data_IF_887846443291
#
_entry.id   IF_887846443291
#
_cell.length_a   1.000
_cell.length_b   1.000
_cell.length_c   1.000
_cell.angle_alpha   90.00
_cell.angle_beta   90.00
_cell.angle_gamma   90.00
#
_symmetry.space_group_name_H-M   'P 1'
#
loop_
_entity.id
_entity.type
_entity.pdbx_description
1 polymer ?
#
# COMPACT_ATOMS: atom_id res chain seq x y z
N UNK A 1 -0.18 17.46 5.40
CA UNK A 1 -1.31 16.36 5.12
C UNK A 1 -1.31 15.90 6.58
N UNK A 2 -2.46 16.41 7.39
CA UNK A 2 -2.74 15.46 8.14
C UNK A 2 -3.94 14.21 8.11
N UNK A 3 -3.68 13.49 7.43
CA UNK A 3 -4.27 12.14 6.90
C UNK A 3 -4.15 10.83 7.92
N UNK A 4 -4.92 10.88 8.79
CA UNK A 4 -5.38 9.71 9.87
C UNK A 4 -6.51 8.66 9.36
N UNK A 5 -5.22 7.13 8.76
CA UNK A 5 -6.16 6.53 8.23
C UNK A 5 -7.20 5.37 9.33
N UNK A 6 -6.98 5.66 10.82
CA UNK A 6 -7.90 4.99 11.21
C UNK A 6 -8.82 6.05 12.30
N UNK A 7 -8.57 7.60 11.57
CA UNK A 7 -9.88 8.55 11.84
C UNK A 7 -11.26 8.22 11.85
N UNK A 8 -11.39 7.21 11.10
CA UNK A 8 -12.85 6.82 10.39
C UNK A 8 -13.30 5.15 10.09
N UNK A 9 -14.35 4.94 10.30
CA UNK A 9 -14.24 3.36 9.72
C UNK A 9 -14.60 3.88 8.63
N UNK A 10 -15.24 4.78 7.75
CA UNK A 10 -14.76 4.74 6.53
C UNK A 10 -13.56 4.81 5.57
N UNK A 11 -12.81 5.63 6.50
CA UNK A 11 -11.40 5.45 6.01
C UNK A 11 -10.40 4.04 5.96
N UNK A 12 -11.02 3.52 6.70
CA UNK A 12 -10.68 2.42 6.92
C UNK A 12 -10.88 0.78 6.02
N UNK A 13 -12.46 1.37 5.95
CA UNK A 13 -13.05 0.30 4.36
C UNK A 13 -12.62 0.74 3.22
N UNK A 14 -12.47 2.17 2.65
CA UNK A 14 -11.94 2.69 1.55
C UNK A 14 -10.51 2.16 1.77
N UNK A 15 -9.44 2.10 2.66
CA UNK A 15 -8.26 1.11 2.39
C UNK A 15 -8.04 0.44 2.18
N UNK A 16 -8.99 -0.37 2.96
CA UNK A 16 -9.42 -2.37 2.14
C UNK A 16 -9.79 -1.90 0.87
N UNK A 17 -10.79 -1.37 0.78
CA UNK A 17 -11.44 -1.69 -0.74
C UNK A 17 -10.21 -1.26 -1.67
N UNK A 18 -9.77 -0.11 -1.47
CA UNK A 18 -8.72 0.12 -2.52
C UNK A 18 -7.46 -0.71 -2.73
N UNK A 19 -6.98 -1.06 -1.58
CA UNK A 19 -6.13 -2.55 -1.86
C UNK A 19 -6.06 -3.56 -2.17
N UNK A 20 -7.37 -4.01 -2.64
CA UNK A 20 -7.74 -5.34 -2.90
C UNK A 20 -8.47 -4.99 -4.16
N UNK A 21 -8.52 -3.70 -4.77
CA UNK A 21 -8.61 -3.48 -5.98
C UNK A 21 -8.79 -3.50 -7.53
N UNK A 22 -7.01 -4.01 -7.10
CA UNK A 22 -6.58 -4.50 -8.60
C UNK A 22 -6.35 -5.93 -8.81
N UNK A 23 -7.34 -6.78 -7.68
CA UNK A 23 -7.55 -8.54 -8.13
C UNK A 23 -9.05 -8.71 -8.65
N UNK A 24 -9.77 -7.46 -8.93
CA UNK A 24 -10.99 -7.98 -9.70
C UNK A 24 -10.57 -8.03 -10.52
N UNK A 25 -9.71 -8.99 -11.40
CA UNK A 25 -9.22 -9.65 -12.56
C UNK A 25 -9.58 -10.90 -12.21
N UNK A 26 -9.25 -11.55 -10.75
CA UNK A 26 -8.77 -12.84 -10.60
C UNK A 26 -10.57 -12.92 -9.79
N UNK A 27 -10.90 -13.93 -10.59
CA UNK A 27 -13.10 -14.53 -10.25
C UNK A 27 -12.33 -15.48 -8.38
N UNK A 28 -10.99 -15.42 -7.81
CA UNK A 28 -11.32 -16.08 -7.02
C UNK A 28 -10.93 -15.68 -5.71
N UNK A 29 -10.79 -14.10 -5.61
CA UNK A 29 -10.43 -13.16 -4.75
C UNK A 29 -11.45 -13.23 -4.21
N UNK A 30 -11.71 -11.94 -3.23
CA UNK A 30 -12.59 -11.76 -2.66
C UNK A 30 -13.69 -10.35 -3.90
N UNK A 31 -12.75 -9.80 -3.84
CA UNK A 31 -13.66 -8.60 -5.05
C UNK A 31 -14.04 -9.29 -6.05
N UNK A 32 -12.94 -10.05 -6.73
CA UNK A 32 -13.58 -11.14 -7.48
C UNK A 32 -14.73 -11.73 -7.89
N UNK A 33 -15.07 -12.72 -6.71
CA UNK A 33 -16.39 -13.19 -6.01
C UNK A 33 -17.18 -12.36 -5.97
N UNK A 34 -17.42 -10.88 -5.47
CA UNK A 34 -18.59 -9.91 -5.40
C UNK A 34 -18.80 -9.63 -6.74
N UNK A 35 -17.87 -9.54 -8.03
CA UNK A 35 -17.74 -8.60 -8.59
C UNK A 35 -17.64 -9.63 -9.75
N UNK A 36 -18.21 -11.11 -9.61
CA UNK A 36 -18.15 -11.97 -10.67
C UNK A 36 -18.12 -12.05 -12.14
N UNK A 37 -19.39 -11.32 -12.78
CA UNK A 37 -19.17 -11.08 -14.32
C UNK A 37 -18.14 -10.20 -14.79
N UNK A 38 -17.88 -9.38 -14.06
CA UNK A 38 -16.72 -8.28 -14.55
C UNK A 38 -15.34 -8.94 -14.19
N UNK A 39 -15.33 -9.63 -13.30
CA UNK A 39 -13.92 -10.23 -12.89
C UNK A 39 -13.71 -11.47 -13.74
N UNK A 40 -14.70 -12.13 -14.30
CA UNK A 40 -14.53 -13.18 -15.37
C UNK A 40 -14.33 -12.45 -16.62
N UNK A 41 -15.30 -11.64 -16.91
CA UNK A 41 -14.93 -11.03 -18.22
C UNK A 41 -13.46 -9.91 -18.38
N UNK A 42 -13.01 -9.35 -16.92
CA UNK A 42 -11.79 -9.12 -17.82
C UNK A 42 -10.52 -10.36 -17.39
N UNK A 43 -10.98 -11.77 -16.81
CA UNK A 43 -9.71 -12.59 -17.09
C UNK A 43 -10.23 -13.42 -17.61
N UNK A 44 -10.87 -13.07 -18.60
CA UNK A 44 -10.99 -13.91 -20.17
C UNK A 44 -10.29 -13.04 -21.16
N UNK A 45 -10.60 -11.68 -20.95
CA UNK A 45 -10.02 -10.76 -22.12
C UNK A 45 -8.43 -11.06 -22.29
N UNK A 46 -7.69 -9.96 -20.58
CA UNK A 46 -6.82 -9.79 -20.28
C UNK A 46 -5.82 -10.30 -19.75
N UNK A 47 -6.41 -11.86 -18.91
CA UNK A 47 -5.54 -12.16 -18.11
C UNK A 47 -5.45 -11.87 -16.57
N UNK A 48 -5.40 -12.60 -15.96
CA UNK A 48 -4.89 -12.29 -14.42
C UNK A 48 -3.56 -11.60 -14.33
N UNK A 49 -3.61 -10.07 -13.39
CA UNK A 49 -2.25 -9.96 -13.52
C UNK A 49 -1.79 -8.75 -14.45
N UNK A 50 -2.64 -8.62 -15.48
CA UNK A 50 -2.17 -7.38 -16.26
C UNK A 50 -3.10 -6.22 -16.29
N UNK A 51 -3.91 -5.58 -17.47
CA UNK A 51 -4.91 -4.19 -17.05
C UNK A 51 -4.93 -3.71 -15.93
N UNK A 52 -5.21 -4.56 -15.23
CA UNK A 52 -5.86 -4.25 -13.56
C UNK A 52 -4.30 -3.98 -12.39
N UNK A 53 -3.35 -4.27 -12.89
CA UNK A 53 -2.43 -4.09 -12.15
C UNK A 53 -1.34 -3.12 -13.09
N UNK A 54 -1.74 -2.35 -13.89
CA UNK A 54 -0.94 -1.34 -14.88
C UNK A 54 -1.26 0.05 -13.87
N UNK A 55 -0.28 0.77 -14.31
CA UNK A 55 -0.17 1.92 -14.17
C UNK A 55 -1.33 3.17 -14.75
N UNK A 56 -1.97 2.61 -15.92
CA UNK A 56 -2.77 2.94 -16.50
C UNK A 56 -3.93 2.87 -15.61
N UNK A 57 -4.12 1.80 -15.59
CA UNK A 57 -5.69 1.69 -14.27
C UNK A 57 -5.51 1.93 -12.80
N UNK A 58 -4.23 2.33 -12.48
CA UNK A 58 -4.08 2.98 -11.06
C UNK A 58 -4.38 4.29 -11.25
N UNK A 59 -3.98 4.91 -12.44
CA UNK A 59 -4.35 6.68 -12.68
C UNK A 59 -5.76 6.47 -12.98
N UNK A 60 -6.13 6.07 -14.06
CA UNK A 60 -7.74 6.07 -14.59
C UNK A 60 -8.69 6.10 -12.70
N UNK A 61 -8.42 5.09 -12.17
CA UNK A 61 -8.82 4.62 -11.13
C UNK A 61 -8.60 6.00 -10.29
N UNK A 62 -7.70 6.69 -9.85
CA UNK A 62 -7.26 7.72 -8.93
C UNK A 62 -8.09 8.91 -9.47
N UNK A 63 -8.19 9.14 -10.95
CA UNK A 63 -8.89 10.53 -11.56
C UNK A 63 -10.26 10.26 -11.32
N UNK A 64 -10.52 8.80 -11.86
CA UNK A 64 -12.16 8.76 -11.24
C UNK A 64 -12.54 9.26 -9.98
N UNK A 65 -11.68 8.77 -9.05
CA UNK A 65 -12.35 8.86 -7.31
C UNK A 65 -12.20 10.44 -7.18
N UNK A 66 -10.91 10.72 -7.37
CA UNK A 66 -10.47 12.24 -7.59
C UNK A 66 -12.12 13.07 -7.56
N UNK A 67 -12.18 12.84 -8.93
CA UNK A 67 -13.61 13.94 -9.54
C UNK A 67 -14.34 13.41 -8.89
N UNK A 68 -14.93 12.34 -8.47
CA UNK A 68 -16.10 11.85 -7.66
C UNK A 68 -15.99 12.84 -6.37
N UNK A 69 -14.95 12.89 -5.61
CA UNK A 69 -15.14 13.46 -4.37
C UNK A 69 -15.08 14.90 -4.02
N UNK A 70 -14.32 15.73 -5.65
CA UNK A 70 -14.53 16.85 -5.44
C UNK A 70 -16.20 17.15 -5.38
N UNK A 71 -16.76 15.95 -6.24
CA UNK A 71 -17.88 16.31 -6.77
C UNK A 71 -19.03 16.38 -5.78
N UNK A 72 -19.04 15.39 -4.96
CA UNK A 72 -19.52 14.87 -3.67
C UNK A 72 -19.11 15.74 -2.19
N UNK A 73 -17.90 15.76 -2.39
CA UNK A 73 -17.34 16.04 -0.75
C UNK A 73 -16.69 17.07 -1.01
N UNK A 74 -16.32 17.94 -1.75
CA UNK A 74 -15.50 18.92 -2.39
C UNK A 74 -14.14 18.81 -1.39
N UNK A 75 -13.70 17.98 -1.22
CA UNK A 75 -12.23 17.23 -0.31
C UNK A 75 -10.95 16.60 -1.67
N UNK A 76 -9.87 16.35 -1.06
CA UNK A 76 -9.38 15.58 -2.05
C UNK A 76 -8.59 15.06 -1.04
N UNK A 77 -9.11 14.07 0.17
CA UNK A 77 -7.89 13.49 1.29
C UNK A 77 -8.51 12.14 1.44
N UNK A 78 -9.46 11.78 0.84
CA UNK A 78 -9.95 10.44 0.23
C UNK A 78 -9.51 9.63 -0.31
N UNK A 79 -9.15 10.75 -1.63
CA UNK A 79 -8.32 10.33 -2.80
C UNK A 79 -6.71 10.16 -3.25
N UNK A 80 -6.37 10.39 -1.68
CA UNK A 80 -5.04 10.18 -1.30
C UNK A 80 -4.64 8.99 -0.57
N UNK A 81 -5.74 8.47 0.65
CA UNK A 81 -5.78 7.57 0.89
C UNK A 81 -6.05 6.56 -0.10
N UNK A 82 -7.01 6.56 -0.74
CA UNK A 82 -7.40 5.65 -1.81
C UNK A 82 -5.84 5.33 -2.79
N UNK A 83 -5.18 6.52 -3.40
CA UNK A 83 -4.16 6.09 -4.07
C UNK A 83 -3.17 5.28 -3.30
N UNK A 84 -2.92 5.96 -2.17
CA UNK A 84 -1.59 4.61 -1.72
C UNK A 84 -2.00 3.57 -1.16
N UNK A 85 -3.49 3.16 -1.03
CA UNK A 85 -4.07 2.24 -0.66
C UNK A 85 -3.98 1.13 -2.18
N UNK A 86 -4.26 2.07 -3.18
CA UNK A 86 -3.85 1.22 -4.22
C UNK A 86 -2.35 0.65 -5.03
N UNK A 87 -1.61 1.74 -4.73
CA UNK A 87 -0.29 1.77 -5.18
C UNK A 87 0.41 0.80 -4.44
N UNK A 88 -0.10 0.71 -2.98
CA UNK A 88 0.79 -0.27 -1.74
C UNK A 88 0.52 -1.59 -2.50
N UNK A 89 -1.05 -2.52 -2.99
CA UNK A 89 -0.93 -3.62 -3.68
C UNK A 89 -0.61 -3.78 -4.86
N UNK A 90 0.24 -2.72 -5.85
CA UNK A 90 1.18 -2.82 -6.81
C UNK A 90 2.51 -2.70 -6.58
N UNK A 91 2.63 -2.41 -5.51
CA UNK A 91 4.36 -2.35 -4.95
C UNK A 91 4.47 -3.95 -4.62
N UNK A 92 3.40 -4.12 -3.62
CA UNK A 92 3.56 -5.51 -3.39
C UNK A 92 3.54 -6.87 -4.11
N UNK A 93 3.15 -6.90 -5.43
CA UNK A 93 2.86 -7.36 -6.40
C UNK A 93 4.34 -7.45 -6.97
N UNK A 94 4.84 -6.25 -7.09
CA UNK A 94 6.10 -6.42 -8.07
C UNK A 94 7.27 -6.80 -6.98
N UNK A 95 7.06 -7.23 -5.93
CA UNK A 95 7.98 -7.67 -4.78
C UNK A 95 7.97 -9.40 -4.86
N UNK A 96 6.91 -9.29 -5.47
CA UNK A 96 6.77 -11.30 -6.07
C UNK A 96 7.84 -11.74 -7.16
N UNK A 97 7.75 -12.63 -6.70
CA UNK A 97 8.54 -13.91 -8.15
C UNK A 97 8.12 -13.20 -9.85
N UNK A 98 6.86 -13.45 -9.76
CA UNK A 98 6.18 -12.91 -10.82
C UNK A 98 5.96 -11.89 -11.37
N UNK A 99 6.13 -10.86 -10.29
CA UNK A 99 6.01 -9.32 -10.97
C UNK A 99 4.51 -8.82 -11.76
N UNK A 100 4.25 -7.54 -11.78
CA UNK A 100 3.73 -6.91 -12.53
C UNK A 100 3.60 -5.81 -13.90
N UNK A 101 3.31 -6.54 -15.28
CA UNK A 101 3.30 -5.47 -16.11
C UNK A 101 2.98 -4.05 -16.17
N UNK A 102 3.58 -3.24 -14.94
CA UNK A 102 3.71 -1.94 -14.90
C UNK A 102 2.78 -1.44 -15.87
N UNK A 103 3.63 -1.51 -17.01
CA UNK A 103 3.53 -0.09 -18.58
C UNK A 103 2.44 -0.96 -19.42
N UNK A 104 1.72 -1.74 -19.03
CA UNK A 104 0.50 -2.07 -19.59
C UNK A 104 -0.34 -1.13 -20.28
N UNK A 105 -0.72 -1.27 -21.50
CA UNK A 105 -0.71 -1.87 -22.45
C UNK A 105 0.65 -1.63 -23.40
N UNK A 106 1.54 -0.73 -23.56
CA UNK A 106 2.69 -0.42 -23.98
C UNK A 106 3.58 -1.52 -23.77
N UNK A 107 4.23 -2.14 -22.66
CA UNK A 107 4.75 -2.96 -22.34
C UNK A 107 4.25 -4.05 -21.37
N UNK A 108 4.82 -5.30 -21.73
CA UNK A 108 4.15 -6.35 -21.21
C UNK A 108 4.97 -7.09 -20.36
N UNK A 109 6.52 -6.61 -20.10
CA UNK A 109 7.34 -6.88 -19.61
C UNK A 109 7.16 -6.54 -18.17
N UNK A 110 7.25 -8.02 -16.88
CA UNK A 110 7.13 -7.71 -15.79
C UNK A 110 8.17 -7.02 -15.15
N UNK A 111 7.96 -6.01 -14.14
CA UNK A 111 8.42 -5.12 -13.59
C UNK A 111 8.54 -5.78 -11.88
N UNK A 112 9.62 -6.01 -11.49
CA UNK A 112 10.04 -6.84 -10.18
C UNK A 112 10.66 -6.26 -9.45
N UNK A 113 10.82 -5.84 -8.28
CA UNK A 113 11.67 -5.40 -7.16
C UNK A 113 11.44 -6.93 -5.99
N UNK A 114 12.91 -7.09 -5.51
CA UNK A 114 14.43 -7.08 -5.80
C UNK A 114 14.78 -7.36 -7.15
N UNK A 115 15.62 -7.05 -7.31
CA UNK A 115 16.63 -7.31 -9.33
C UNK A 115 16.66 -8.87 -8.91
N UNK A 116 17.14 -9.38 -7.49
CA UNK A 116 17.87 -10.29 -7.10
C UNK A 116 16.53 -11.51 -6.96
N UNK A 117 16.35 -12.57 -7.88
CA UNK A 117 15.26 -13.62 -7.70
C UNK A 117 15.28 -14.00 -6.25
N UNK A 118 15.82 -14.40 -5.48
CA UNK A 118 16.37 -15.25 -4.35
C UNK A 118 15.32 -14.42 -3.28
N UNK A 119 15.41 -12.83 -3.43
CA UNK A 119 15.16 -12.11 -2.32
C UNK A 119 13.24 -11.97 -2.65
N UNK A 120 12.70 -12.31 -3.55
CA UNK A 120 10.98 -12.25 -4.07
C UNK A 120 10.87 -13.19 -3.15
N UNK A 121 9.49 -12.63 -2.99
CA UNK A 121 8.16 -13.45 -2.13
C UNK A 121 7.54 -14.31 -3.49
N UNK A 122 7.47 -15.37 -2.86
CA UNK A 122 7.35 -16.95 -3.75
C UNK A 122 5.64 -16.37 -3.54
N UNK A 123 4.58 -16.25 -4.29
CA UNK A 123 3.41 -16.33 -4.34
C UNK A 123 2.88 -17.57 -3.90
N UNK A 124 1.89 -18.19 -3.12
CA UNK A 124 1.73 -19.82 -3.01
C UNK A 124 2.26 -20.46 -1.86
N UNK A 125 3.69 -19.81 -1.25
CA UNK A 125 4.35 -20.64 -0.40
C UNK A 125 3.83 -19.58 0.85
N UNK A 126 3.66 -20.33 1.72
CA UNK A 126 2.67 -20.21 2.95
C UNK A 126 4.15 -19.57 3.97
N UNK A 127 4.83 -19.89 3.68
CA UNK A 127 6.16 -19.52 4.67
C UNK A 127 6.53 -18.41 4.43
N UNK A 128 6.85 -17.75 3.00
CA UNK A 128 7.07 -16.64 2.02
C UNK A 128 6.38 -15.71 2.93
N UNK A 129 5.14 -15.83 2.43
CA UNK A 129 3.55 -15.22 2.56
C UNK A 129 3.78 -14.61 4.38
N UNK A 130 3.78 -15.67 4.61
CA UNK A 130 3.66 -15.53 6.38
C UNK A 130 4.84 -14.19 6.99
N UNK A 131 6.06 -14.94 6.46
CA UNK A 131 7.34 -13.73 6.73
C UNK A 131 6.91 -12.33 6.07
N UNK A 132 6.39 -12.12 4.74
CA UNK A 132 5.64 -10.73 4.31
C UNK A 132 4.58 -10.23 5.35
N UNK A 133 4.22 -11.10 5.28
CA UNK A 133 2.97 -10.35 6.08
C UNK A 133 3.11 -9.99 7.65
N UNK A 134 4.46 -10.70 8.50
CA UNK A 134 4.52 -10.42 9.82
C UNK A 134 5.63 -9.08 9.36
N UNK A 135 6.48 -8.83 8.30
CA UNK A 135 7.50 -7.69 7.96
C UNK A 135 6.38 -6.64 7.36
N UNK A 136 5.43 -6.75 7.05
CA UNK A 136 4.76 -5.27 6.96
C UNK A 136 4.02 -5.16 7.65
N UNK A 137 3.26 -5.86 8.47
CA UNK A 137 2.82 -5.56 9.66
C UNK A 137 3.27 -5.04 10.97
N UNK A 138 4.60 -5.52 10.58
CA UNK A 138 5.99 -4.95 12.13
C UNK A 138 5.95 -3.16 11.53
N UNK A 139 6.04 -3.23 10.10
CA UNK A 139 6.62 -2.01 9.89
C UNK A 139 5.69 -1.21 9.49
N UNK A 140 4.18 -1.27 9.23
CA UNK A 140 2.97 -0.73 9.67
C UNK A 140 2.53 -0.08 10.68
N UNK A 141 3.08 -0.93 12.27
CA UNK A 141 2.87 -0.53 13.23
C UNK A 141 3.92 0.22 14.04
N UNK A 142 5.22 0.38 13.36
CA UNK A 142 6.32 1.41 13.13
C UNK A 142 6.10 2.47 12.92
N UNK A 143 5.36 2.56 11.67
CA UNK A 143 5.08 3.89 10.74
C UNK A 143 3.85 4.37 11.06
N UNK A 144 2.90 3.57 12.27
CA UNK A 144 1.71 4.08 12.57
C UNK A 144 1.54 5.57 13.33
N UNK A 145 2.79 6.25 14.04
CA UNK A 145 3.07 7.22 14.74
C UNK A 145 3.35 8.61 14.08
N UNK A 146 3.96 7.76 12.86
CA UNK A 146 4.30 8.53 11.43
C UNK A 146 3.32 9.02 10.56
N UNK A 147 1.95 7.98 10.60
CA UNK A 147 0.95 8.75 9.47
C UNK A 147 -0.27 9.33 10.68
N UNK A 148 -0.31 8.87 12.11
CA UNK A 148 -0.84 9.60 13.45
C UNK A 148 -0.36 10.95 13.63
N UNK A 149 0.81 11.49 13.49
CA UNK A 149 1.16 12.89 14.45
C UNK A 149 1.86 13.46 13.14
N UNK A 150 2.47 13.00 11.88
CA UNK A 150 2.97 13.71 10.74
C UNK A 150 4.24 13.36 11.04
N UNK A 151 4.97 13.33 10.05
CA UNK A 151 6.71 13.29 9.90
C UNK A 151 7.70 13.84 11.03
N UNK A 152 7.05 15.28 10.74
CA UNK A 152 7.77 16.38 11.76
C UNK A 152 7.56 16.19 12.83
N UNK A 153 6.60 16.20 13.34
CA UNK A 153 5.81 15.75 14.86
C UNK A 153 6.69 14.70 15.80
N UNK A 154 6.63 13.64 14.76
CA UNK A 154 7.36 11.97 14.86
C UNK A 154 8.67 12.28 15.53
N UNK A 155 9.53 12.86 14.17
CA UNK A 155 11.23 12.77 14.16
C UNK A 155 11.21 13.72 15.64
N UNK A 156 11.01 14.87 15.75
CA UNK A 156 11.03 15.52 16.50
C UNK A 156 11.21 15.17 18.01
N UNK A 157 10.09 14.92 18.25
CA UNK A 157 9.68 14.19 19.52
C UNK A 157 10.32 12.80 19.70
N UNK A 158 11.22 12.07 18.73
CA UNK A 158 12.31 10.73 19.03
C UNK A 158 13.23 11.59 19.31
N UNK A 159 14.20 12.69 18.36
CA UNK A 159 14.87 13.06 18.77
C UNK A 159 15.07 13.95 19.88
N UNK A 160 14.20 14.43 20.45
CA UNK A 160 13.90 14.67 22.60
C UNK A 160 14.01 13.90 22.97
N UNK A 161 13.65 12.43 22.67
CA UNK A 161 14.09 11.71 23.71
C UNK A 161 15.01 11.03 23.65
N UNK A 162 15.61 10.86 23.11
CA UNK A 162 16.82 10.66 22.39
C UNK A 162 18.33 11.66 22.84
N UNK A 163 17.81 12.57 23.13
CA UNK A 163 18.93 14.12 23.55
C UNK A 163 18.41 13.54 24.61
N UNK A 164 17.26 13.53 25.78
CA UNK A 164 17.19 13.82 26.94
C UNK A 164 17.86 12.24 27.51
N UNK A 165 17.55 11.10 27.22
CA UNK A 165 18.82 10.40 27.67
C UNK A 165 20.59 10.40 27.13
N UNK A 166 20.62 10.95 26.28
CA UNK A 166 22.52 11.29 26.08
C UNK A 166 22.76 12.28 27.43
N UNK A 167 21.90 13.36 27.90
CA UNK A 167 21.91 14.70 28.73
C UNK A 167 21.64 13.62 30.21
N UNK A 168 21.20 12.81 30.37
CA UNK A 168 20.98 11.90 32.11
C UNK A 168 22.48 11.25 31.93
N UNK A 169 22.88 10.44 30.98
CA UNK A 169 23.97 9.78 30.84
C UNK A 169 25.30 11.05 31.20
N UNK A 170 24.98 12.08 30.47
CA UNK A 170 26.28 12.82 30.53
C UNK A 170 26.00 13.46 32.19
N UNK A 171 24.91 14.01 33.02
CA UNK A 171 25.15 14.76 33.63
C UNK A 171 25.39 13.21 35.18
N UNK A 172 25.11 12.10 35.31
CA UNK A 172 25.56 11.07 35.67
C UNK A 172 26.94 10.68 35.79
N UNK A 173 27.51 11.18 34.51
CA UNK A 173 29.10 11.12 34.48
C UNK A 173 29.74 12.03 35.03
N UNK A 174 29.32 13.21 35.35
CA UNK A 174 29.74 14.64 36.18
C UNK A 174 29.79 14.37 37.50
N UNK A 175 28.83 13.41 38.29
CA UNK A 175 28.88 13.17 39.32
C UNK A 175 29.23 12.47 40.22
N UNK A 176 29.96 11.66 39.27
CA UNK A 176 30.91 10.26 40.29
C UNK A 176 32.51 11.53 39.74
#
# INVERSE_FOLDING_TARGET
>A
FNVNIFESPYTIALTIFASILPDIDHTKSLIGKLFFPISKWLSVKFGHRTITHSLLFFISCTIVFLFSEKVFFQSGTYTLIFSFALLSHLVLDMLTVQGIPLFYPFARNPCVIPANPDLRINSGNIKSEGIALFLFTGMALFMQPLFANGFWTTYNNQFNSIAHVFREFSSSEKAL
#
